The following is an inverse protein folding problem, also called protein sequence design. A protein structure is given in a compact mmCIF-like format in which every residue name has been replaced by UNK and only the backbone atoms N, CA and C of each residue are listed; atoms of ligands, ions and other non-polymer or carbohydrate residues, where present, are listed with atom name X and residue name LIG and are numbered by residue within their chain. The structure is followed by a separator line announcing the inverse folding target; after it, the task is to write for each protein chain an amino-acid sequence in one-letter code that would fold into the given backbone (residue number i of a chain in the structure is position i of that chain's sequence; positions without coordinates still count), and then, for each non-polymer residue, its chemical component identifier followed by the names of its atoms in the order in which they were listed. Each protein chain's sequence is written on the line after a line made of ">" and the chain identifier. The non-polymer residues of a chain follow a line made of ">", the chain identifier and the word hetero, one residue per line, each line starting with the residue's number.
data_IF_750877417839
#
_entry.id   IF_750877417839
#
_cell.length_a   1.000
_cell.length_b   1.000
_cell.length_c   1.000
_cell.angle_alpha   90.00
_cell.angle_beta   90.00
_cell.angle_gamma   90.00
#
_symmetry.space_group_name_H-M   'P 1'
#
loop_
_entity.id
_entity.type
_entity.pdbx_description
1 polymer ?
#
# COMPACT_ATOMS: atom_id res chain seq x y z
N UNK A 1 4.99 -30.17 -4.19
CA UNK A 1 4.81 -28.53 -3.95
C UNK A 1 5.17 -28.00 -5.18
N UNK A 2 4.49 -27.08 -5.97
CA UNK A 2 4.91 -26.26 -7.22
C UNK A 2 5.76 -25.52 -6.74
N UNK A 3 6.62 -24.92 -7.35
CA UNK A 3 7.23 -23.28 -6.89
C UNK A 3 6.86 -22.96 -8.17
N UNK A 4 6.30 -21.57 -7.42
CA UNK A 4 5.61 -20.53 -8.48
C UNK A 4 6.96 -19.52 -8.51
N UNK A 5 8.11 -19.62 -7.88
CA UNK A 5 8.93 -18.58 -8.06
C UNK A 5 9.66 -18.73 -9.09
N UNK A 6 9.71 -20.12 -10.08
CA UNK A 6 10.73 -20.87 -10.48
C UNK A 6 10.38 -20.07 -12.08
N UNK A 7 11.73 -20.17 -12.72
CA UNK A 7 11.46 -20.15 -14.03
C UNK A 7 11.74 -20.86 -14.89
N UNK A 8 10.67 -20.43 -15.87
CA UNK A 8 10.54 -21.58 -17.03
C UNK A 8 11.25 -21.60 -18.16
N UNK A 9 11.61 -23.37 -19.43
CA UNK A 9 12.34 -22.89 -20.31
C UNK A 9 12.07 -22.00 -21.11
N UNK A 10 10.92 -21.03 -21.14
CA UNK A 10 10.38 -20.15 -21.98
C UNK A 10 10.48 -19.09 -21.48
N UNK A 11 10.53 -17.74 -21.36
CA UNK A 11 10.37 -16.35 -20.93
C UNK A 11 8.99 -16.28 -21.11
N UNK A 12 8.27 -15.80 -19.99
CA UNK A 12 6.57 -15.60 -19.85
C UNK A 12 6.59 -13.89 -20.02
N UNK A 13 7.48 -13.17 -20.10
CA UNK A 13 6.96 -11.92 -20.54
C UNK A 13 5.91 -11.28 -21.49
N UNK A 14 5.86 -11.82 -22.86
CA UNK A 14 5.25 -11.94 -23.38
C UNK A 14 3.57 -11.94 -22.85
N UNK A 15 3.51 -12.94 -22.42
CA UNK A 15 2.20 -13.79 -21.56
C UNK A 15 1.65 -12.88 -20.27
N UNK A 16 2.60 -12.46 -19.74
CA UNK A 16 2.41 -11.50 -18.54
C UNK A 16 2.05 -10.09 -19.14
N UNK A 17 2.91 -9.70 -19.76
CA UNK A 17 2.38 -8.27 -20.01
C UNK A 17 0.99 -8.39 -20.96
N UNK A 18 0.61 -9.27 -21.26
CA UNK A 18 -0.67 -9.38 -22.02
C UNK A 18 -1.34 -9.18 -21.31
N UNK A 19 -1.14 -10.13 -19.63
CA UNK A 19 -1.83 -10.25 -18.68
C UNK A 19 -2.67 -9.24 -18.10
N UNK A 20 -1.46 -8.30 -17.97
CA UNK A 20 -1.66 -6.99 -17.66
C UNK A 20 -1.97 -6.03 -18.61
N UNK A 21 -2.41 -6.43 -19.48
CA UNK A 21 -2.96 -5.28 -20.57
C UNK A 21 -4.49 -5.71 -20.18
N UNK A 22 -5.00 -6.92 -20.39
CA UNK A 22 -6.19 -7.06 -19.93
C UNK A 22 -6.79 -6.78 -18.92
N UNK A 23 -6.11 -6.80 -17.79
CA UNK A 23 -6.56 -6.55 -16.68
C UNK A 23 -6.29 -4.69 -16.43
N UNK A 24 -6.12 -4.14 -17.00
CA UNK A 24 -5.74 -2.83 -17.26
C UNK A 24 -6.82 -2.46 -18.45
N UNK A 25 -7.28 -2.74 -19.00
CA UNK A 25 -8.58 -2.97 -20.17
C UNK A 25 -9.56 -3.07 -19.27
N UNK A 26 -10.23 -4.49 -18.45
CA UNK A 26 -11.11 -4.76 -17.79
C UNK A 26 -11.34 -3.63 -17.15
N UNK A 27 -10.60 -3.56 -16.15
CA UNK A 27 -10.61 -2.35 -15.08
C UNK A 27 -11.02 -0.96 -14.99
N UNK A 28 -10.29 -0.60 -16.45
CA UNK A 28 -10.37 0.57 -17.18
C UNK A 28 -12.16 0.68 -17.74
N UNK A 29 -12.22 -0.22 -18.50
CA UNK A 29 -13.81 -0.81 -18.78
C UNK A 29 -14.68 -0.44 -17.31
N UNK A 30 -14.34 -1.26 -16.83
CA UNK A 30 -15.37 -1.29 -15.10
C UNK A 30 -15.55 0.16 -14.74
N UNK A 31 -14.63 0.62 -15.01
CA UNK A 31 -14.23 2.49 -14.01
C UNK A 31 -15.80 3.33 -15.03
N UNK A 32 -15.59 2.91 -16.26
CA UNK A 32 -16.50 4.14 -16.90
C UNK A 32 -18.12 3.34 -16.86
N UNK A 33 -18.15 2.28 -17.03
CA UNK A 33 -19.40 0.97 -16.65
C UNK A 33 -20.05 1.30 -15.44
N UNK A 34 -18.88 1.15 -14.20
CA UNK A 34 -19.84 1.46 -13.59
C UNK A 34 -19.64 3.11 -12.17
N UNK A 35 -19.35 4.23 -13.33
CA UNK A 35 -19.64 5.07 -13.00
C UNK A 35 -19.01 5.85 -12.34
N UNK A 36 -17.77 5.40 -11.63
CA UNK A 36 -16.69 5.71 -10.92
C UNK A 36 -16.43 7.16 -10.31
N UNK A 37 -16.49 7.76 -11.61
CA UNK A 37 -16.51 9.15 -11.11
C UNK A 37 -17.64 9.80 -10.50
N UNK A 38 -18.66 9.58 -10.35
CA UNK A 38 -19.70 9.87 -9.89
C UNK A 38 -20.00 9.86 -8.43
N UNK A 39 -19.63 7.79 -8.33
CA UNK A 39 -19.31 7.49 -7.08
C UNK A 39 -18.50 7.91 -6.36
N UNK A 40 -17.21 8.65 -6.49
CA UNK A 40 -16.25 9.43 -5.76
C UNK A 40 -16.63 10.24 -5.58
N UNK A 41 -17.57 11.22 -6.00
CA UNK A 41 -17.78 12.97 -5.97
C UNK A 41 -18.65 12.29 -4.93
N UNK A 42 -19.55 11.77 -5.00
CA UNK A 42 -20.69 11.21 -3.73
C UNK A 42 -19.97 11.12 -2.61
N UNK A 43 -19.01 10.45 -2.29
CA UNK A 43 -18.36 9.99 -1.37
C UNK A 43 -17.34 10.59 -0.92
N UNK A 44 -17.04 11.86 -1.26
CA UNK A 44 -16.16 12.67 -0.76
C UNK A 44 -16.61 13.64 0.03
N UNK A 45 -18.42 14.10 0.21
CA UNK A 45 -18.86 15.20 1.16
C UNK A 45 -18.91 13.63 2.46
N UNK A 46 -18.87 12.62 2.94
CA UNK A 46 -18.86 11.97 3.87
C UNK A 46 -17.37 11.73 4.77
N UNK A 47 -16.54 12.67 3.94
CA UNK A 47 -14.79 12.89 4.65
C UNK A 47 -15.17 14.06 5.74
N UNK A 48 -16.21 14.37 5.79
CA UNK A 48 -16.08 15.36 7.09
C UNK A 48 -16.82 14.84 8.43
N UNK A 49 -16.13 15.32 9.78
CA UNK A 49 -16.43 14.18 10.68
C UNK A 49 -17.40 14.45 11.55
N UNK A 50 -18.30 13.45 11.75
CA UNK A 50 -19.66 13.54 12.32
C UNK A 50 -19.48 14.12 14.20
N UNK A 51 -18.08 13.56 14.53
CA UNK A 51 -17.73 13.36 15.86
C UNK A 51 -17.19 14.51 16.16
N UNK A 52 -16.28 14.78 15.28
CA UNK A 52 -14.86 15.75 16.01
C UNK A 52 -15.40 17.17 15.65
N UNK A 53 -15.12 18.15 16.07
CA UNK A 53 -15.06 19.87 15.67
C UNK A 53 -13.79 19.73 14.12
N UNK A 54 -14.63 20.63 13.47
CA UNK A 54 -13.33 20.27 12.31
C UNK A 54 -12.39 20.93 12.39
N UNK A 55 -11.74 21.65 13.46
CA UNK A 55 -10.36 22.24 14.12
C UNK A 55 -9.49 20.79 14.27
N UNK A 56 -10.69 20.03 15.04
CA UNK A 56 -9.64 18.46 15.80
C UNK A 56 -9.08 17.70 14.61
N UNK A 57 -10.09 17.58 13.28
CA UNK A 57 -10.05 17.16 12.41
C UNK A 57 -8.74 17.15 11.56
N UNK A 58 -8.95 18.63 11.45
CA UNK A 58 -8.04 19.04 10.10
C UNK A 58 -6.21 19.14 11.14
N UNK A 59 -6.48 18.91 12.86
CA UNK A 59 -5.00 18.83 13.34
C UNK A 59 -4.63 17.68 13.44
N UNK A 60 -5.64 16.69 13.31
CA UNK A 60 -5.30 14.90 12.91
C UNK A 60 -4.86 14.61 11.40
N UNK A 61 -5.73 15.24 10.61
CA UNK A 61 -4.69 15.34 9.06
C UNK A 61 -3.04 15.81 8.97
N UNK A 62 -3.18 16.89 9.53
CA UNK A 62 -1.89 17.65 9.83
C UNK A 62 -0.57 16.71 10.61
N UNK A 63 -0.97 16.38 11.62
CA UNK A 63 -0.42 15.18 12.54
C UNK A 63 0.03 13.97 11.25
N UNK A 64 -1.03 13.59 10.89
CA UNK A 64 -0.64 12.15 9.85
C UNK A 64 0.60 12.59 8.82
N UNK A 65 0.34 13.79 8.20
CA UNK A 65 0.50 14.11 7.18
C UNK A 65 2.28 14.41 7.58
N UNK A 66 2.57 15.46 8.53
CA UNK A 66 3.72 15.68 9.06
C UNK A 66 4.52 14.44 9.43
N UNK A 67 4.05 13.56 10.01
CA UNK A 67 4.80 11.85 10.19
C UNK A 67 5.04 11.17 8.79
N UNK A 68 4.26 11.58 7.98
CA UNK A 68 4.28 10.49 6.45
C UNK A 68 5.97 11.41 5.72
N UNK A 69 5.34 12.87 5.78
CA UNK A 69 6.86 13.84 5.34
C UNK A 69 8.07 13.26 6.01
N UNK A 70 7.70 12.98 7.15
CA UNK A 70 9.28 12.94 7.89
C UNK A 70 9.84 11.72 7.59
N UNK A 71 9.10 10.77 7.33
CA UNK A 71 9.31 9.36 7.20
C UNK A 71 9.95 9.28 6.04
N UNK A 72 9.44 9.76 4.71
CA UNK A 72 9.95 10.24 3.17
C UNK A 72 11.21 11.13 3.62
N UNK A 73 11.45 12.68 3.81
CA UNK A 73 12.58 13.03 4.02
C UNK A 73 13.67 12.35 5.00
N UNK A 74 13.49 11.37 6.39
CA UNK A 74 14.26 10.27 6.58
C UNK A 74 15.17 9.34 5.93
N UNK A 75 13.73 9.09 4.90
CA UNK A 75 14.35 8.16 4.25
C UNK A 75 15.40 8.28 3.16
N UNK A 76 14.89 9.71 2.41
CA UNK A 76 15.72 10.22 1.37
C UNK A 76 17.07 10.48 1.96
N UNK A 77 17.11 11.29 3.16
CA UNK A 77 18.43 11.63 3.67
C UNK A 77 19.20 10.70 4.44
N UNK A 78 18.97 9.14 4.59
CA UNK A 78 19.61 8.00 4.79
C UNK A 78 20.85 7.90 3.82
N UNK A 79 22.03 7.50 4.74
CA UNK A 79 22.90 7.65 3.45
C UNK A 79 23.02 6.01 2.56
N UNK A 80 22.71 4.82 2.87
CA UNK A 80 22.11 3.93 1.73
C UNK A 80 20.97 2.97 2.33
N UNK A 81 20.00 2.32 1.88
CA UNK A 81 19.29 1.32 1.97
C UNK A 81 19.57 0.00 2.60
N UNK A 82 18.93 -1.07 2.81
CA UNK A 82 19.76 -2.28 2.53
C UNK A 82 17.71 -3.19 2.01
N UNK A 83 18.49 -3.78 1.11
CA UNK A 83 17.54 -4.45 0.33
C UNK A 83 17.80 -5.91 -0.14
N UNK A 84 17.32 -6.75 -0.29
CA UNK A 84 17.18 -8.23 -0.73
C UNK A 84 16.22 -8.17 -2.56
N UNK A 85 17.15 -7.96 -3.45
CA UNK A 85 16.44 -8.29 -5.11
C UNK A 85 16.70 -9.39 -5.66
N UNK A 86 15.92 -9.34 -6.32
CA UNK A 86 16.37 -10.58 -7.74
C UNK A 86 17.19 -9.43 -8.78
N UNK A 87 18.45 -10.06 -8.84
CA UNK A 87 19.05 -9.39 -10.12
C UNK A 87 18.38 -9.65 -11.58
N UNK A 88 18.43 -8.87 -12.79
CA UNK A 88 17.76 -9.17 -13.72
C UNK A 88 18.60 -9.69 -14.33
N UNK A 89 20.06 -9.77 -14.88
CA UNK A 89 20.75 -10.29 -15.44
C UNK A 89 21.12 -12.09 -15.09
N UNK A 90 20.95 -12.35 -13.49
CA UNK A 90 21.48 -13.39 -13.21
C UNK A 90 20.25 -14.76 -12.81
N UNK A 91 19.41 -13.62 -12.37
CA UNK A 91 18.49 -14.45 -11.82
C UNK A 91 18.59 -14.22 -10.31
N UNK A 92 19.75 -13.95 -9.80
CA UNK A 92 20.24 -15.02 -7.92
C UNK A 92 19.51 -13.93 -7.52
N UNK A 93 19.38 -13.98 -6.18
CA UNK A 93 19.17 -12.92 -5.12
C UNK A 93 20.35 -12.49 -4.25
N UNK A 94 20.25 -10.79 -4.62
CA UNK A 94 21.75 -10.36 -3.90
C UNK A 94 21.03 -8.92 -2.89
N UNK A 95 22.16 -8.78 -2.13
CA UNK A 95 22.09 -7.78 -0.63
C UNK A 95 22.05 -6.45 -1.53
N UNK A 96 21.74 -5.13 -1.93
CA UNK A 96 21.86 -4.18 -2.53
C UNK A 96 21.43 -2.77 -1.52
N UNK A 97 22.39 -2.11 -1.75
CA UNK A 97 22.32 -0.83 -1.17
C UNK A 97 22.17 0.33 -2.11
N UNK A 98 20.22 0.66 -1.64
CA UNK A 98 20.08 1.92 -2.90
C UNK A 98 20.51 3.08 -2.22
N UNK A 99 20.65 4.10 -3.19
CA UNK A 99 21.18 5.60 -2.81
C UNK A 99 19.99 6.53 -3.58
N UNK A 100 19.52 7.75 -2.83
CA UNK A 100 18.70 8.31 -3.16
C UNK A 100 16.78 8.30 -3.51
N UNK A 101 16.93 8.35 -4.75
CA UNK A 101 15.59 7.84 -5.26
C UNK A 101 15.41 6.38 -4.82
N UNK A 102 16.32 5.59 -5.64
CA UNK A 102 16.15 3.70 -5.62
C UNK A 102 15.26 3.33 -4.34
N UNK A 103 15.55 4.34 -2.95
CA UNK A 103 15.03 3.41 -1.51
C UNK A 103 13.57 3.57 -2.25
N UNK A 104 13.02 4.00 -2.86
CA UNK A 104 11.66 4.78 -3.35
C UNK A 104 10.88 3.25 -4.26
N UNK A 105 11.94 2.58 -4.72
CA UNK A 105 11.39 1.20 -5.85
C UNK A 105 10.82 0.24 -5.28
N UNK A 106 10.42 0.24 -3.72
CA UNK A 106 9.85 -0.67 -2.80
C UNK A 106 8.12 -0.16 -2.76
N UNK A 107 6.91 -1.00 -3.23
CA UNK A 107 5.76 -0.93 -3.15
C UNK A 107 5.60 -0.32 -1.65
N UNK A 108 6.48 -0.44 -0.88
CA UNK A 108 5.85 -0.45 0.68
C UNK A 108 5.74 1.59 0.77
N UNK A 109 7.15 2.12 -0.19
CA UNK A 109 7.74 3.27 -0.08
C UNK A 109 6.38 4.17 -1.21
N UNK A 110 5.69 3.42 -2.14
CA UNK A 110 4.80 3.63 -3.08
C UNK A 110 3.22 4.39 -1.89
N UNK A 111 2.70 2.89 -0.99
CA UNK A 111 2.15 2.88 0.12
C UNK A 111 2.67 4.64 0.97
N UNK A 112 3.76 4.56 1.30
CA UNK A 112 4.00 5.74 2.37
C UNK A 112 3.63 6.84 1.17
N UNK A 113 4.02 7.11 -0.12
CA UNK A 113 3.86 8.30 -0.89
C UNK A 113 1.96 8.46 -1.01
N UNK A 114 1.35 7.47 -1.04
CA UNK A 114 -0.12 7.55 -1.09
C UNK A 114 -0.80 8.02 0.18
N UNK A 115 -0.11 7.42 1.03
CA UNK A 115 -0.78 7.67 2.61
C UNK A 115 -0.55 9.30 3.12
N UNK A 116 0.84 9.83 2.56
CA UNK A 116 0.62 10.73 2.55
C UNK A 116 0.36 11.67 1.80
N UNK A 117 0.09 11.99 0.34
CA UNK A 117 -0.73 12.38 -0.69
C UNK A 117 -2.26 12.48 -0.21
N UNK A 118 -2.85 11.13 0.32
CA UNK A 118 -3.93 11.35 0.71
C UNK A 118 -4.14 12.57 1.84
N UNK A 119 -3.20 12.35 3.01
CA UNK A 119 -3.51 13.04 4.55
C UNK A 119 -3.08 14.64 3.96
N UNK A 120 -2.26 15.17 2.88
CA UNK A 120 -2.24 16.29 2.13
C UNK A 120 -3.88 16.63 1.12
N UNK A 121 -3.95 15.74 0.07
CA UNK A 121 -5.45 16.01 -0.48
C UNK A 121 -6.76 16.52 1.21
N UNK A 122 -6.75 15.30 1.74
CA UNK A 122 -7.78 15.57 3.00
C UNK A 122 -7.78 17.15 4.22
N UNK A 123 -6.14 17.35 4.09
CA UNK A 123 -6.04 18.93 4.65
C UNK A 123 -6.36 19.94 4.02
N UNK A 124 -6.37 19.84 2.71
CA UNK A 124 -6.75 20.84 1.33
C UNK A 124 -8.43 20.84 1.51
N UNK A 125 -8.90 19.46 1.37
CA UNK A 125 -10.37 19.57 2.20
C UNK A 125 -11.32 19.85 3.41
N UNK A 126 -10.39 19.36 4.85
CA UNK A 126 -10.34 20.23 5.38
C UNK A 126 -10.97 22.11 5.68
N UNK A 127 -9.73 22.46 4.77
CA UNK A 127 -8.88 23.86 4.77
C UNK A 127 -10.24 24.60 4.25
N UNK A 128 -10.51 24.17 3.00
CA UNK A 128 -12.08 24.52 2.41
C UNK A 128 -13.56 24.74 2.95
N UNK A 129 -13.17 24.03 4.08
CA UNK A 129 -14.73 24.02 5.16
C UNK A 129 -14.46 25.59 5.99
N UNK A 130 -13.45 25.77 5.89
CA UNK A 130 -13.09 26.97 6.90
C UNK A 130 -13.23 28.52 5.97
N UNK A 131 -13.00 28.46 5.10
CA UNK A 131 -13.44 29.64 3.75
C UNK A 131 -14.42 29.88 3.00
N UNK A 132 -15.27 28.80 3.50
CA UNK A 132 -16.43 28.44 2.96
C UNK A 132 -16.27 28.19 1.51
N UNK A 133 -15.23 27.95 0.80
CA UNK A 133 -14.81 27.86 -0.38
C UNK A 133 -14.88 26.67 -0.85
N UNK A 134 -15.68 25.75 -1.99
CA UNK A 134 -15.85 24.64 -2.38
C UNK A 134 -13.97 24.34 -3.67
N UNK A 135 -14.20 23.28 -3.34
CA UNK A 135 -12.93 22.25 -3.81
C UNK A 135 -13.31 21.72 -5.55
N UNK A 136 -12.54 22.15 -6.34
CA UNK A 136 -13.04 21.87 -7.81
C UNK A 136 -13.54 20.02 -7.98
N UNK A 137 -13.95 19.69 -8.18
CA UNK A 137 -15.13 18.20 -8.78
C UNK A 137 -13.42 16.94 -8.64
N UNK A 138 -12.18 17.59 -9.72
CA UNK A 138 -11.51 16.78 -9.66
C UNK A 138 -10.61 16.33 -8.44
N UNK A 139 -10.39 17.30 -7.85
CA UNK A 139 -9.38 17.54 -6.25
C UNK A 139 -10.29 16.42 -5.36
N UNK A 140 -11.87 16.21 -5.13
CA UNK A 140 -12.64 16.06 -4.35
C UNK A 140 -12.29 14.10 -4.94
N UNK A 141 -12.81 13.93 -6.34
CA UNK A 141 -12.60 12.57 -6.92
C UNK A 141 -10.81 12.19 -6.64
N UNK A 142 -10.06 12.64 -6.54
CA UNK A 142 -8.60 12.22 -6.12
C UNK A 142 -8.46 12.19 -5.32
N UNK A 143 -9.04 12.95 -4.35
CA UNK A 143 -8.83 12.73 -2.68
C UNK A 143 -9.39 11.39 -2.35
N UNK A 144 -10.63 10.76 -2.73
CA UNK A 144 -11.18 9.39 -2.13
C UNK A 144 -10.66 8.60 -2.86
N UNK A 145 -9.99 8.78 -4.23
CA UNK A 145 -9.11 7.80 -5.01
C UNK A 145 -8.15 7.44 -4.50
N UNK A 146 -7.48 8.28 -4.27
CA UNK A 146 -6.10 8.34 -3.67
C UNK A 146 -6.53 7.68 -1.89
N UNK A 147 -7.15 7.59 -1.74
CA UNK A 147 -7.52 7.03 0.14
C UNK A 147 -8.04 5.77 -0.59
N UNK A 148 -8.26 5.33 -1.18
CA UNK A 148 -8.94 3.98 -1.74
C UNK A 148 -7.42 2.58 -2.16
N UNK A 149 -6.83 4.21 -2.80
CA UNK A 149 -4.91 3.09 -3.47
C UNK A 149 -4.67 3.35 -2.16
N UNK A 150 -4.78 4.45 -1.04
CA UNK A 150 -4.10 4.03 0.27
C UNK A 150 -4.45 3.00 1.17
N UNK A 151 -5.52 2.96 1.24
CA UNK A 151 -5.77 1.71 2.55
C UNK A 151 -5.71 0.41 1.71
N UNK A 152 -6.13 0.11 0.77
CA UNK A 152 -6.17 -1.22 0.37
C UNK A 152 -4.40 -1.24 -0.07
N UNK A 153 -3.53 -0.77 -0.09
CA UNK A 153 -1.90 -0.63 -0.25
C UNK A 153 -0.96 -0.69 1.51
N UNK A 154 -2.23 -0.07 2.19
CA UNK A 154 -1.63 -0.27 3.38
C UNK A 154 -1.65 -1.65 3.95
N UNK A 155 -3.21 -2.17 4.02
CA UNK A 155 -3.48 -3.14 4.41
C UNK A 155 -2.72 -4.44 3.89
N UNK A 156 -2.70 -4.62 2.68
CA UNK A 156 -1.48 -5.65 2.11
C UNK A 156 -0.36 -5.51 2.59
N UNK A 157 0.18 -4.12 3.02
CA UNK A 157 1.70 -4.32 2.72
C UNK A 157 2.13 -4.43 4.51
N UNK A 158 1.09 -4.06 5.42
CA UNK A 158 1.65 -4.57 6.85
C UNK A 158 1.40 -5.96 7.05
N UNK A 159 0.44 -6.44 6.17
CA UNK A 159 -0.08 -7.79 6.12
C UNK A 159 1.04 -8.57 5.94
N UNK A 160 1.58 -8.24 4.58
CA UNK A 160 2.63 -8.99 3.62
C UNK A 160 4.26 -9.06 4.40
N UNK A 161 4.51 -7.43 5.08
CA UNK A 161 5.73 -7.45 6.01
C UNK A 161 5.41 -8.22 7.06
N UNK A 162 4.16 -8.26 8.11
CA UNK A 162 4.64 -9.69 9.06
C UNK A 162 4.47 -10.78 8.63
N UNK A 163 3.54 -11.64 8.08
CA UNK A 163 3.23 -12.64 7.74
C UNK A 163 3.81 -13.09 6.64
N UNK A 164 4.84 -12.56 5.71
CA UNK A 164 5.27 -13.38 4.62
C UNK A 164 7.12 -12.99 4.76
N UNK A 165 7.01 -11.62 4.89
CA UNK A 165 8.69 -11.01 4.59
C UNK A 165 9.67 -10.85 5.93
N UNK A 166 8.74 -10.50 7.39
CA UNK A 166 9.51 -11.07 8.57
C UNK A 166 10.05 -12.48 8.74
N UNK A 167 8.95 -13.32 8.24
CA UNK A 167 9.17 -14.47 9.10
C UNK A 167 10.38 -15.40 7.96
N UNK A 168 10.28 -15.13 6.57
CA UNK A 168 11.15 -15.55 5.52
C UNK A 168 12.49 -14.94 6.27
N UNK A 169 12.71 -13.44 6.48
CA UNK A 169 14.16 -13.01 6.68
C UNK A 169 14.76 -13.84 8.05
N UNK A 170 14.17 -14.02 8.91
CA UNK A 170 14.34 -14.94 10.28
C UNK A 170 14.37 -16.24 9.86
N UNK A 171 13.21 -17.26 9.00
CA UNK A 171 14.11 -17.86 8.48
C UNK A 171 14.78 -18.69 8.03
N UNK A 172 15.72 -17.15 7.07
CA UNK A 172 17.16 -17.22 6.35
C UNK A 172 18.55 -16.82 7.17
N UNK A 173 18.01 -16.71 8.40
CA UNK A 173 18.78 -16.10 9.29
C UNK A 173 19.43 -14.29 9.22
N UNK A 174 18.44 -13.72 8.62
CA UNK A 174 18.71 -12.24 7.92
C UNK A 174 18.63 -11.63 9.33
N UNK A 175 19.47 -10.14 8.70
CA UNK A 175 19.39 -8.80 10.17
C UNK A 175 18.52 -8.64 9.33
N UNK A 176 16.95 -8.85 10.36
CA UNK A 176 15.76 -7.94 10.19
C UNK A 176 15.32 -6.85 10.65
N UNK A 177 16.57 -5.91 11.15
CA UNK A 177 16.16 -4.91 12.35
C UNK A 177 15.69 -3.59 11.95
N UNK A 178 15.92 -3.81 10.28
CA UNK A 178 15.95 -2.76 9.48
C UNK A 178 14.33 -2.39 9.40
N UNK A 179 13.68 -3.65 9.31
CA UNK A 179 12.69 -3.65 9.21
C UNK A 179 11.85 -2.64 10.35
N UNK A 180 12.31 -2.24 11.25
CA UNK A 180 12.02 -1.84 12.50
C UNK A 180 12.41 -0.32 12.59
N UNK A 181 13.07 -0.10 11.72
CA UNK A 181 13.44 1.39 11.25
C UNK A 181 12.48 2.42 11.30
N UNK A 182 12.66 3.82 11.64
CA UNK A 182 11.64 4.89 12.00
C UNK A 182 10.46 5.02 10.13
N UNK A 183 11.20 5.02 9.03
CA UNK A 183 10.26 5.46 7.93
C UNK A 183 10.04 4.10 7.80
N UNK A 184 10.32 2.59 7.83
CA UNK A 184 9.83 1.15 7.24
C UNK A 184 8.59 0.83 8.75
N UNK A 185 8.66 1.21 9.92
CA UNK A 185 7.51 1.91 10.97
C UNK A 185 6.29 2.34 10.46
N UNK A 186 6.82 3.42 9.78
CA UNK A 186 5.53 4.26 9.14
C UNK A 186 4.88 3.69 7.86
N UNK A 187 5.62 3.19 7.20
CA UNK A 187 5.36 2.48 5.95
C UNK A 187 4.67 1.29 6.16
N UNK A 188 4.78 0.56 6.99
CA UNK A 188 4.36 -0.52 7.54
C UNK A 188 3.33 -0.91 8.37
N UNK A 189 3.52 0.05 9.29
CA UNK A 189 2.26 -0.09 10.49
C UNK A 189 1.28 1.28 10.60
N UNK A 190 1.87 2.37 11.09
CA UNK A 190 1.03 3.71 10.56
C UNK A 190 0.51 3.97 9.71
N UNK A 191 1.03 3.57 8.20
CA UNK A 191 -0.24 3.75 7.45
C UNK A 191 -1.55 3.26 7.65
N UNK A 192 -1.42 2.02 7.78
CA UNK A 192 -2.97 1.55 8.56
C UNK A 192 -3.48 1.96 9.38
N UNK A 193 -2.55 2.14 10.17
CA UNK A 193 -3.35 2.82 11.80
C UNK A 193 -4.16 4.33 11.24
N UNK A 194 -3.24 5.23 10.61
CA UNK A 194 -3.42 6.42 10.15
C UNK A 194 -5.31 6.33 9.57
N UNK A 195 -4.91 5.68 8.26
CA UNK A 195 -6.20 5.57 7.85
C UNK A 195 -7.26 4.66 8.35
N UNK A 196 -7.25 4.15 9.21
CA UNK A 196 -8.49 3.37 10.46
C UNK A 196 -8.79 4.21 11.09
N UNK A 197 -7.58 4.75 11.76
CA UNK A 197 -7.94 6.36 12.23
C UNK A 197 -8.94 7.50 11.92
N UNK A 198 -8.57 7.52 10.33
CA UNK A 198 -9.48 8.47 9.30
C UNK A 198 -10.63 8.19 9.30
N UNK A 199 -10.83 6.49 9.05
CA UNK A 199 -12.32 5.49 8.96
C UNK A 199 -13.32 6.00 10.29
N UNK A 200 -12.60 5.43 11.41
CA UNK A 200 -13.25 5.75 12.58
C UNK A 200 -13.67 7.12 12.77
N UNK A 201 -12.63 8.37 12.37
CA UNK A 201 -13.42 9.60 12.73
C UNK A 201 -14.28 10.09 11.87
N UNK A 202 -14.43 9.94 10.38
CA UNK A 202 -15.05 10.41 9.25
C UNK A 202 -16.47 9.45 8.82
N UNK A 203 -16.06 7.89 9.36
CA UNK A 203 -17.14 7.09 8.73
C UNK A 203 -17.57 7.25 7.61
N UNK A 204 -16.96 7.26 6.67
CA UNK A 204 -16.66 7.43 4.93
C UNK A 204 -17.71 6.25 4.13
N UNK A 205 -18.87 7.39 3.45
CA UNK A 205 -19.18 5.86 2.26
C UNK A 205 -18.95 5.43 1.39
N UNK A 206 -17.89 4.50 1.68
CA UNK A 206 -17.24 3.71 0.40
C UNK A 206 -18.03 2.80 0.44
N UNK A 207 -18.01 3.08 -1.46
CA UNK A 207 -18.37 1.97 -2.99
C UNK A 207 -17.43 0.84 -2.68
N UNK A 208 -18.31 -0.62 -3.04
CA UNK A 208 -16.96 -1.61 -3.04
C UNK A 208 -16.49 -1.60 -5.04
N UNK A 209 -16.82 -1.29 -5.58
CA UNK A 209 -16.60 -0.62 -6.82
C UNK A 209 -14.73 0.09 -6.85
N UNK A 210 -14.70 0.97 -5.91
CA UNK A 210 -13.29 1.38 -5.28
C UNK A 210 -12.33 0.08 -4.93
N UNK A 211 -12.56 -1.03 -5.18
CA UNK A 211 -11.25 -1.76 -5.39
C UNK A 211 -10.83 -1.33 -6.36
N UNK A 212 -11.10 -1.52 -7.72
CA UNK A 212 -10.25 -1.35 -8.95
C UNK A 212 -9.55 -0.13 -8.40
N UNK A 213 -9.30 0.93 -7.54
CA UNK A 213 -7.73 1.85 -7.19
C UNK A 213 -6.54 0.94 -6.65
N UNK A 214 -7.00 -0.46 -6.07
CA UNK A 214 -6.21 -1.50 -5.69
C UNK A 214 -5.39 -2.13 -6.56
N UNK A 215 -6.46 -2.58 -8.05
CA UNK A 215 -5.69 -2.94 -8.88
C UNK A 215 -4.78 -1.70 -9.67
N UNK A 216 -5.46 -0.32 -9.83
CA UNK A 216 -4.63 0.48 -10.82
C UNK A 216 -3.12 0.33 -10.05
N UNK A 217 -3.19 0.42 -8.95
CA UNK A 217 -1.82 0.83 -7.70
C UNK A 217 -0.81 -0.47 -8.69
N UNK A 218 -1.47 -1.53 -8.07
CA UNK A 218 -0.78 -2.87 -8.16
C UNK A 218 -0.21 -2.81 -9.42
N UNK A 219 -1.29 -2.52 -10.98
CA UNK A 219 -0.58 -2.04 -12.50
C UNK A 219 0.38 -1.58 -12.31
N UNK A 220 0.51 -0.08 -11.91
CA UNK A 220 1.25 1.12 -12.13
C UNK A 220 2.91 0.61 -11.52
N UNK A 221 2.60 -0.05 -10.27
CA UNK A 221 3.73 -0.53 -9.72
C UNK A 221 4.48 -1.76 -10.76
N UNK A 222 3.12 -2.76 -11.43
CA UNK A 222 3.74 -3.89 -12.67
C UNK A 222 5.02 -3.24 -13.48
N UNK A 223 3.71 -2.17 -14.27
CA UNK A 223 4.34 -1.52 -15.30
C UNK A 223 5.47 -0.75 -14.82
N UNK A 224 5.90 -0.38 -13.84
CA UNK A 224 7.27 0.26 -13.36
C UNK A 224 8.38 -0.64 -13.25
N UNK A 225 7.88 -1.99 -12.40
CA UNK A 225 9.26 -2.47 -11.64
C UNK A 225 9.55 -3.21 -12.72
N UNK A 226 9.36 -3.21 -14.60
CA UNK A 226 9.47 -4.26 -15.71
C UNK A 226 10.61 -3.42 -16.23
N UNK A 227 10.46 -1.83 -17.10
CA UNK A 227 11.51 -1.38 -17.11
C UNK A 227 12.64 -0.98 -16.14
N UNK A 228 12.21 -0.55 -15.10
CA UNK A 228 13.26 -0.19 -13.92
C UNK A 228 14.11 -1.46 -13.52
N UNK A 229 13.77 -2.40 -13.68
CA UNK A 229 14.07 -4.12 -13.81
C UNK A 229 15.51 -4.18 -14.85
N UNK A 230 15.31 -3.91 -16.23
CA UNK A 230 15.57 -3.88 -17.68
C UNK A 230 16.33 -2.19 -17.83
N UNK A 231 16.25 -1.95 -17.57
CA UNK A 231 17.10 -0.18 -18.17
C UNK A 231 17.57 0.72 -16.99
N UNK A 232 16.71 0.07 -15.62
CA UNK A 232 17.19 1.48 -14.83
C UNK A 232 18.43 0.42 -13.85
N UNK A 233 17.85 0.12 -12.71
CA UNK A 233 18.43 -0.73 -11.46
C UNK A 233 19.17 -1.62 -11.77
N UNK A 234 18.27 -2.69 -12.86
CA UNK A 234 18.61 -3.84 -13.16
C UNK A 234 18.57 -4.74 -11.84
N UNK A 235 17.15 -4.51 -11.32
CA UNK A 235 16.89 -5.61 -10.41
C UNK A 235 15.50 -5.53 -10.03
N UNK A 236 14.55 -6.88 -9.70
CA UNK A 236 13.69 -6.43 -9.11
C UNK A 236 13.44 -6.76 -7.88
N UNK A 237 12.11 -5.95 -6.64
CA UNK A 237 12.78 -5.78 -5.91
C UNK A 237 11.50 -7.08 -5.13
N UNK A 238 10.85 -7.73 -5.47
CA UNK A 238 9.84 -8.64 -5.46
C UNK A 238 10.53 -9.93 -6.44
N UNK A 239 10.69 -11.46 -6.12
CA UNK A 239 10.59 -12.04 -7.26
C UNK A 239 9.06 -12.36 -7.95
N UNK A 240 8.31 -12.05 -7.28
CA UNK A 240 7.04 -12.51 -7.70
C UNK A 240 6.18 -11.54 -8.40
N UNK A 241 7.01 -10.59 -8.75
CA UNK A 241 6.51 -9.78 -10.13
C UNK A 241 7.53 -9.51 -11.32
N UNK A 242 8.50 -10.86 -11.38
CA UNK A 242 9.08 -10.93 -12.60
C UNK A 242 8.35 -11.27 -13.88
N UNK A 243 8.00 -10.70 -14.88
CA UNK A 243 7.38 -11.39 -15.73
C UNK A 243 7.70 -12.67 -16.63
N UNK A 244 9.16 -12.51 -16.15
CA UNK A 244 9.54 -13.74 -16.64
C UNK A 244 9.45 -15.12 -16.17
N UNK A 245 9.12 -15.34 -14.97
CA UNK A 245 8.90 -16.40 -14.16
C UNK A 245 7.84 -17.38 -15.18
N UNK A 246 7.69 -18.59 -15.00
CA UNK A 246 6.66 -19.69 -15.32
C UNK A 246 5.42 -19.52 -15.85
N UNK A 247 5.22 -19.28 -14.00
CA UNK A 247 3.93 -18.92 -13.35
C UNK A 247 3.37 -17.04 -13.39
N UNK A 248 4.40 -16.11 -13.84
CA UNK A 248 4.07 -15.06 -13.77
C UNK A 248 2.30 -13.93 -14.11
N UNK A 249 1.87 -14.78 -15.15
CA UNK A 249 0.68 -14.52 -15.17
C UNK A 249 -0.51 -14.51 -14.50
N UNK A 250 -0.56 -15.85 -14.14
CA UNK A 250 -0.83 -16.29 -12.62
C UNK A 250 -1.16 -15.38 -11.23
N UNK A 251 0.34 -15.37 -10.92
CA UNK A 251 0.55 -14.72 -9.92
C UNK A 251 0.31 -13.09 -9.92
N UNK A 252 0.65 -12.18 -10.96
CA UNK A 252 0.07 -10.90 -11.16
C UNK A 252 -1.33 -10.73 -11.42
N UNK A 253 -2.73 -12.13 -11.95
CA UNK A 253 -3.66 -11.90 -11.53
C UNK A 253 -4.00 -12.11 -10.07
N UNK A 254 -3.21 -13.44 -9.51
CA UNK A 254 -3.54 -13.20 -7.99
C UNK A 254 -3.20 -12.19 -7.16
N UNK A 255 -2.37 -11.49 -7.45
CA UNK A 255 -2.20 -9.87 -7.02
C UNK A 255 -2.89 -8.94 -6.70
N UNK A 256 -3.26 -9.22 -8.29
CA UNK A 256 -4.72 -7.94 -8.46
C UNK A 256 -6.32 -8.41 -7.95
N UNK A 257 -5.90 -9.95 -7.37
CA UNK A 257 -7.50 -10.26 -6.62
C UNK A 257 -6.89 -9.81 -5.63
N UNK A 258 -5.75 -9.96 -5.09
CA UNK A 258 -5.39 -9.98 -3.32
C UNK A 258 -5.49 -8.51 -2.71
N UNK A 259 -5.22 -8.03 -3.56
CA UNK A 259 -5.39 -6.12 -3.50
C UNK A 259 -6.61 -5.60 -3.10
N UNK A 260 -7.34 -6.07 -3.99
CA UNK A 260 -9.06 -5.80 -4.15
C UNK A 260 -9.48 -6.32 -3.22
N UNK A 261 -9.24 -7.46 -2.57
CA UNK A 261 -9.56 -8.08 -1.72
C UNK A 261 -9.36 -7.28 0.10
N UNK A 262 -8.32 -6.68 -0.17
CA UNK A 262 -7.58 -5.94 1.42
C UNK A 262 -8.73 -4.89 1.13
N UNK A 263 -9.01 -4.31 -0.24
CA UNK A 263 -9.74 -2.84 0.09
C UNK A 263 -11.08 -3.43 0.46
N UNK A 264 -12.06 -4.54 -0.52
CA UNK A 264 -13.07 -5.14 0.12
C UNK A 264 -13.70 -5.35 1.17
N UNK A 265 -12.57 -5.65 2.31
CA UNK A 265 -12.37 -6.19 3.61
C UNK A 265 -12.53 -4.82 4.27
N UNK A 266 -11.90 -3.88 4.02
CA UNK A 266 -11.86 -2.65 4.79
C UNK A 266 -13.12 -1.69 4.09
N UNK A 267 -13.85 -2.07 3.55
CA UNK A 267 -15.31 -1.70 2.71
C UNK A 267 -16.22 -2.30 3.75
N UNK A 268 -15.96 -3.71 3.63
CA UNK A 268 -17.07 -4.76 4.35
C UNK A 268 -17.27 -3.87 5.61
N UNK A 269 -15.94 -3.79 6.53
CA UNK A 269 -15.77 -3.35 7.83
C UNK A 269 -16.09 -1.52 7.96
N UNK A 270 -16.03 -1.24 6.92
CA UNK A 270 -16.74 0.42 7.18
C UNK A 270 -18.61 0.26 6.91
N UNK A 271 -19.46 -0.68 6.52
CA UNK A 271 -20.54 -0.96 5.97
C UNK A 271 -20.32 -1.28 7.85
N UNK A 272 -20.21 -1.99 8.29
CA UNK A 272 -20.40 -2.88 9.76
C UNK A 272 -20.17 -1.21 10.48
N UNK A 273 -19.47 -0.47 10.45
CA UNK A 273 -18.90 0.51 11.48
C UNK A 273 -20.18 1.53 11.21
N UNK A 274 -20.90 1.60 10.03
CA UNK A 274 -21.99 2.59 9.80
C UNK A 274 -23.79 1.73 10.36
N UNK A 275 -23.33 0.58 10.36
CA UNK A 275 -24.57 -0.21 10.75
C UNK A 275 -24.37 -0.09 12.34
N UNK A 276 -23.50 -0.44 12.89
CA UNK A 276 -23.08 -0.47 14.51
C UNK A 276 -21.92 0.53 14.96
N UNK A 277 -21.47 1.42 15.16
CA UNK A 277 -20.22 1.89 15.47
C UNK A 277 -19.49 0.77 16.43
N UNK A 278 -19.91 0.79 17.64
CA UNK A 278 -18.89 -0.39 18.61
C UNK A 278 -18.69 -1.52 17.61
N UNK A 279 -19.53 -2.30 17.19
CA UNK A 279 -18.36 -3.38 16.26
C UNK A 279 -18.27 -3.37 15.64
N UNK A 280 -18.27 -2.35 14.49
CA UNK A 280 -17.18 -1.67 13.74
C UNK A 280 -16.04 -1.21 14.24
N UNK A 281 -16.14 -0.25 14.85
CA UNK A 281 -14.77 0.51 15.74
C UNK A 281 -13.97 -0.94 16.35
N UNK A 282 -14.45 -1.80 17.15
CA UNK A 282 -13.73 -3.17 17.57
C UNK A 282 -13.06 -4.05 16.48
N UNK A 283 -13.92 -4.28 15.86
CA UNK A 283 -13.59 -5.33 14.07
C UNK A 283 -12.10 -4.36 13.45
N UNK A 284 -11.86 -3.28 13.69
CA UNK A 284 -11.04 -2.45 12.75
C UNK A 284 -9.90 -1.93 13.94
N UNK A 285 -10.33 -2.18 14.86
CA UNK A 285 -9.07 -1.74 15.44
C UNK A 285 -8.35 -3.43 15.72
N UNK A 286 -9.37 -4.58 15.91
CA UNK A 286 -8.75 -5.91 16.13
C UNK A 286 -7.89 -6.21 14.80
N UNK A 287 -8.52 -6.10 13.58
CA UNK A 287 -7.79 -6.19 12.35
C UNK A 287 -6.33 -4.89 12.05
N UNK A 288 -6.06 -4.22 13.03
CA UNK A 288 -5.13 -3.54 12.64
C UNK A 288 -3.83 -4.00 13.78
N UNK A 289 -4.51 -4.06 14.59
CA UNK A 289 -3.35 -5.09 15.42
C UNK A 289 -3.03 -6.28 15.28
N UNK A 290 -3.58 -7.01 14.52
CA UNK A 290 -3.63 -8.22 13.90
C UNK A 290 -1.84 -8.18 13.25
N UNK A 291 -2.35 -7.18 12.15
CA UNK A 291 -1.57 -6.76 10.98
C UNK A 291 -0.70 -6.07 11.25
N UNK A 292 -0.26 -5.01 12.18
CA UNK A 292 1.02 -4.41 12.77
C UNK A 292 1.79 -5.23 13.81
N UNK A 293 3.10 -4.54 13.19
CA UNK A 293 4.20 -5.62 14.39
C UNK A 293 5.18 -4.03 14.84
N UNK A 294 5.10 -4.32 15.89
CA UNK A 294 6.51 -2.67 16.32
C UNK A 294 7.75 -3.35 16.97
N UNK A 295 8.06 -5.01 17.28
CA UNK A 295 9.18 -5.62 17.72
C UNK A 295 9.41 -6.54 16.94
N UNK A 296 10.68 -7.44 17.17
CA UNK A 296 11.04 -8.48 16.47
C UNK A 296 10.16 -9.22 17.63
N UNK A 297 9.60 -10.82 17.16
CA UNK A 297 8.97 -11.57 18.12
C UNK A 297 10.65 -12.78 18.20
N UNK A 298 12.08 -12.66 17.96
CA UNK A 298 13.06 -13.22 18.16
C UNK A 298 13.33 -12.35 20.40
N UNK A 299 13.38 -13.44 20.81
CA UNK A 299 13.62 -13.47 22.25
C UNK A 299 15.48 -12.97 22.42
N UNK A 300 15.60 -11.89 23.40
CA UNK A 300 17.22 -11.50 23.13
C UNK A 300 18.12 -13.01 23.42
N UNK A 301 17.73 -14.17 24.08
CA UNK A 301 18.49 -15.54 23.61
C UNK A 301 18.64 -16.15 22.50
N UNK A 302 17.80 -15.76 21.32
CA UNK A 302 17.05 -16.58 20.32
C UNK A 302 18.60 -15.33 19.65
N UNK A 303 18.66 -14.32 20.02
CA UNK A 303 19.64 -13.24 18.86
C UNK A 303 21.03 -13.62 19.47
N UNK A 304 21.18 -14.89 20.18
CA UNK A 304 22.68 -14.62 20.85
C UNK A 304 23.22 -16.03 20.15
N UNK A 305 22.14 -16.81 19.93
CA UNK A 305 22.24 -17.81 18.98
C UNK A 305 22.20 -17.83 17.32
N UNK A 306 22.27 -16.93 17.10
CA UNK A 306 22.06 -16.40 15.42
C UNK A 306 23.33 -15.26 15.16
N UNK A 307 24.51 -15.38 16.00
CA UNK A 307 25.45 -14.66 15.82
C UNK A 307 26.90 -15.78 15.81
#
# INVERSE_FOLDING_TARGET
>A
MVDLFQYGPKDATVQSLATLGVIAFLSSFLFFFLDLPSSLLESSDSFSSAWLPSFLMLLWRIICFGVGVSAIVYMFRMKSGQMFVIMYATKEEKLVHPLGIEKFVTFSSWTLILNTSYFFLAIMFSLSGFVDGTLPEWLLRSMVGVFAMAVGSAFLTSTIVRFIILPGELKKGRNHERQFWFHNQIMHNFCAIFLVGEILLCQPNLAPEFMLFGIYIGLFYALFAYPYAKYGGGYYVYSFIDPRLQYAPFLLSGLAVLVSTFYLGVWLMSVLLSKSGFIGAILFIAWVTLIVQFRSELSPEDEIISL
#
